data_IF_878312587705
#
_entry.id   IF_878312587705
#
_cell.length_a   1.000
_cell.length_b   1.000
_cell.length_c   1.000
_cell.angle_alpha   90.00
_cell.angle_beta   90.00
_cell.angle_gamma   90.00
#
_symmetry.space_group_name_H-M   'P 1'
#
loop_
_entity.id
_entity.type
_entity.pdbx_description
1 polymer ?
#
# COMPACT_ATOMS: atom_id res chain seq x y z
N UNK A 1 -23.88 14.37 -4.59
CA UNK A 1 -22.53 14.02 -5.96
C UNK A 1 -22.62 14.88 -6.91
N UNK A 2 -22.30 15.55 -8.27
CA UNK A 2 -22.69 15.59 -9.58
C UNK A 2 -21.76 14.92 -9.99
N UNK A 3 -22.29 14.69 -10.95
CA UNK A 3 -21.67 13.26 -11.99
C UNK A 3 -20.16 13.78 -12.23
N UNK A 4 -19.74 14.81 -12.42
CA UNK A 4 -18.35 15.61 -12.38
C UNK A 4 -17.59 15.41 -11.11
N UNK A 5 -18.20 15.43 -9.98
CA UNK A 5 -17.80 15.12 -8.78
C UNK A 5 -17.03 14.07 -8.86
N UNK A 6 -17.79 12.62 -9.20
CA UNK A 6 -17.34 11.08 -9.29
C UNK A 6 -16.59 11.44 -10.22
N UNK A 7 -16.49 11.55 -11.61
CA UNK A 7 -15.48 11.58 -12.27
C UNK A 7 -14.08 12.19 -11.71
N UNK A 8 -14.00 12.71 -11.24
CA UNK A 8 -13.01 13.88 -10.06
C UNK A 8 -12.02 12.38 -9.66
N UNK A 9 -13.51 12.40 -8.85
CA UNK A 9 -13.10 11.45 -7.27
C UNK A 9 -12.08 10.19 -8.05
N UNK A 10 -13.23 9.50 -8.93
CA UNK A 10 -12.35 8.19 -9.46
C UNK A 10 -10.94 8.71 -10.32
N UNK A 11 -10.90 9.60 -11.20
CA UNK A 11 -9.54 9.66 -11.84
C UNK A 11 -8.56 10.11 -10.84
N UNK A 12 -8.78 10.65 -9.82
CA UNK A 12 -7.87 11.27 -8.49
C UNK A 12 -7.27 10.21 -7.65
N UNK A 13 -8.63 9.34 -7.57
CA UNK A 13 -8.00 8.32 -6.67
C UNK A 13 -7.66 6.85 -7.49
N UNK A 14 -8.24 6.59 -8.80
CA UNK A 14 -6.88 5.60 -9.39
C UNK A 14 -5.46 6.46 -9.48
N UNK A 15 -5.26 7.43 -9.83
CA UNK A 15 -3.90 7.72 -10.25
C UNK A 15 -3.01 8.11 -8.99
N UNK A 16 -3.93 8.48 -7.85
CA UNK A 16 -3.17 8.39 -6.61
C UNK A 16 -2.56 6.88 -6.20
N UNK A 17 -4.01 5.86 -6.35
CA UNK A 17 -3.50 4.41 -5.75
C UNK A 17 -2.42 3.85 -6.50
N UNK A 18 -2.79 4.07 -7.97
CA UNK A 18 -1.61 3.44 -9.04
C UNK A 18 -0.02 3.70 -8.40
N UNK A 19 -0.34 5.07 -8.37
CA UNK A 19 0.96 5.87 -8.15
C UNK A 19 1.52 5.81 -6.67
N UNK A 20 1.00 5.51 -6.04
CA UNK A 20 1.27 5.01 -3.97
C UNK A 20 1.67 3.79 -4.15
N UNK A 21 1.12 2.72 -5.02
CA UNK A 21 1.31 1.39 -5.17
C UNK A 21 2.72 1.05 -5.68
N UNK A 22 3.33 2.27 -6.45
CA UNK A 22 4.56 2.23 -7.13
C UNK A 22 5.75 2.43 -6.03
N UNK A 23 5.03 3.88 -5.73
CA UNK A 23 5.82 4.47 -4.42
C UNK A 23 6.11 3.64 -3.35
N UNK A 24 5.50 2.84 -2.99
CA UNK A 24 5.36 1.44 -1.91
C UNK A 24 6.47 0.92 -2.29
N UNK A 25 6.16 0.01 -3.58
CA UNK A 25 7.29 -0.76 -4.49
C UNK A 25 8.78 -0.78 -4.40
N UNK A 26 8.62 1.09 -4.61
CA UNK A 26 10.14 1.22 -4.78
C UNK A 26 10.95 1.93 -3.51
N UNK A 27 9.67 1.90 -2.72
CA UNK A 27 10.57 2.47 -1.11
C UNK A 27 10.74 1.31 -0.83
N UNK A 28 10.24 0.12 -0.50
CA UNK A 28 10.59 -1.17 -0.16
C UNK A 28 11.36 -1.87 -0.95
N UNK A 29 11.95 -1.39 -1.99
CA UNK A 29 12.62 -2.08 -2.90
C UNK A 29 14.14 -1.42 -2.56
N UNK A 30 14.51 -0.12 -2.56
CA UNK A 30 15.38 0.87 -1.75
C UNK A 30 15.80 0.61 -0.34
N UNK A 31 14.61 -0.06 0.50
CA UNK A 31 15.17 -0.65 1.90
C UNK A 31 15.90 -1.73 1.80
N UNK A 32 15.04 -2.98 0.80
CA UNK A 32 15.78 -4.17 1.01
C UNK A 32 17.45 -4.11 -0.08
N UNK A 33 17.58 -3.02 -0.95
CA UNK A 33 18.78 -3.42 -1.52
C UNK A 33 19.92 -2.61 -0.60
N UNK A 34 19.29 -1.75 0.90
CA UNK A 34 19.98 -1.03 1.84
C UNK A 34 20.37 -2.48 3.09
N UNK A 35 19.01 -2.97 3.31
CA UNK A 35 19.24 -4.14 3.77
C UNK A 35 18.84 -5.31 3.82
N UNK A 36 19.26 -6.69 4.32
CA UNK A 36 19.00 -7.90 4.38
C UNK A 36 17.68 -8.21 4.03
N UNK A 37 16.72 -7.77 3.73
CA UNK A 37 15.43 -7.78 3.52
C UNK A 37 14.89 -8.74 2.81
N UNK A 38 14.93 -10.44 3.09
CA UNK A 38 14.83 -11.57 2.60
C UNK A 38 13.04 -11.73 2.07
N UNK A 39 13.19 -11.52 1.21
CA UNK A 39 11.14 -11.45 0.50
C UNK A 39 10.41 -10.46 -0.33
N UNK A 40 10.03 -11.23 -1.87
CA UNK A 40 9.43 -9.94 -2.18
C UNK A 40 8.19 -10.40 -2.21
N UNK A 41 7.61 -8.83 -1.69
CA UNK A 41 6.02 -8.76 -1.03
C UNK A 41 5.12 -9.07 -1.98
N UNK A 42 5.45 -8.97 -3.09
CA UNK A 42 4.19 -9.61 -4.65
C UNK A 42 4.50 -11.23 -4.75
N UNK A 43 5.43 -11.95 -4.59
CA UNK A 43 5.81 -13.23 -4.41
C UNK A 43 5.09 -14.06 -2.97
N UNK A 44 5.28 -13.08 -2.14
CA UNK A 44 4.58 -13.73 -0.75
C UNK A 44 3.13 -13.44 -0.64
N UNK A 45 2.69 -12.62 -0.95
CA UNK A 45 0.92 -12.34 -1.19
C UNK A 45 0.62 -13.33 -2.56
N UNK A 46 1.13 -13.30 -3.27
CA UNK A 46 1.03 -14.44 -3.95
C UNK A 46 0.58 -15.82 -3.75
N UNK A 47 1.61 -16.54 -2.79
CA UNK A 47 1.71 -17.55 -2.76
C UNK A 47 1.33 -17.84 -1.29
N UNK A 48 0.75 -17.08 -0.40
CA UNK A 48 -0.21 -17.36 0.61
C UNK A 48 -1.32 -17.58 -0.42
N UNK A 49 -2.07 -17.52 -1.86
CA UNK A 49 -3.11 -17.59 -2.19
C UNK A 49 -2.87 -18.62 -2.75
N UNK A 50 -2.15 -18.84 -3.48
CA UNK A 50 -2.03 -20.23 -4.63
C UNK A 50 -1.56 -21.27 -3.96
N UNK A 51 -0.70 -21.57 -2.34
CA UNK A 51 -0.18 -22.01 -2.16
C UNK A 51 1.12 -23.03 -2.36
N UNK A 52 1.46 -22.33 -3.33
CA UNK A 52 2.77 -22.78 -4.49
C UNK A 52 3.39 -21.58 -4.80
N UNK A 53 4.71 -21.68 -5.71
CA UNK A 53 5.56 -20.72 -6.28
C UNK A 53 4.88 -20.69 -7.45
N UNK A 54 4.27 -21.42 -8.05
CA UNK A 54 3.89 -21.98 -9.63
C UNK A 54 2.61 -20.49 -9.59
N UNK A 55 2.99 -19.64 -10.51
CA UNK A 55 1.64 -18.63 -10.71
C UNK A 55 1.78 -17.46 -9.50
N UNK A 56 2.40 -17.63 -8.31
CA UNK A 56 2.87 -16.72 -7.62
C UNK A 56 2.41 -15.59 -7.50
N UNK A 57 3.48 -14.91 -8.47
CA UNK A 57 3.79 -13.64 -8.99
C UNK A 57 2.93 -12.65 -9.14
N UNK A 58 1.91 -13.60 -10.15
CA UNK A 58 1.35 -13.23 -11.27
C UNK A 58 -0.28 -12.78 -10.46
N UNK A 59 -0.58 -13.85 -9.37
CA UNK A 59 -1.55 -13.53 -8.61
C UNK A 59 -1.28 -12.50 -7.23
N UNK A 60 -0.58 -12.87 -6.58
CA UNK A 60 0.35 -11.47 -5.81
C UNK A 60 0.22 -9.69 -6.49
N UNK A 61 0.45 -10.03 -7.88
CA UNK A 61 0.44 -8.49 -8.66
C UNK A 61 -0.80 -8.38 -8.95
N UNK A 62 -1.68 -8.73 -9.45
CA UNK A 62 -3.34 -8.68 -9.35
C UNK A 62 -3.90 -8.40 -7.86
N UNK A 63 -3.04 -8.86 -6.96
CA UNK A 63 -4.04 -8.83 -5.75
C UNK A 63 -3.21 -7.23 -5.32
N UNK A 64 -1.72 -7.10 -5.47
CA UNK A 64 -1.76 -5.69 -4.97
C UNK A 64 -2.04 -4.97 -5.75
N UNK A 65 -2.32 -4.86 -7.07
CA UNK A 65 -2.59 -3.69 -7.73
C UNK A 65 -3.83 -3.54 -7.26
N UNK A 66 -4.91 -4.32 -7.63
CA UNK A 66 -6.09 -4.25 -7.05
C UNK A 66 -6.65 -3.36 -5.39
N UNK A 67 -5.76 -4.04 -4.39
CA UNK A 67 -5.65 -3.21 -3.03
C UNK A 67 -5.05 -1.87 -3.53
N UNK A 68 -3.98 -1.80 -4.19
CA UNK A 68 -3.46 -0.54 -4.05
C UNK A 68 -4.72 0.57 -4.64
N UNK A 69 -5.50 0.02 -5.84
CA UNK A 69 -6.57 1.10 -6.03
C UNK A 69 -7.80 1.08 -5.12
N UNK A 70 -8.65 0.11 -4.36
CA UNK A 70 -9.07 -0.51 -3.54
C UNK A 70 -8.93 0.85 -2.06
N UNK A 71 -7.73 0.80 -1.73
CA UNK A 71 -7.18 1.35 -0.64
C UNK A 71 -7.25 2.86 -1.54
N UNK A 72 -7.00 3.22 -2.07
CA UNK A 72 -6.88 4.50 -2.97
C UNK A 72 -7.84 5.37 -3.15
N UNK A 73 -8.99 4.77 -3.43
CA UNK A 73 -10.05 5.37 -2.88
C UNK A 73 -10.70 5.54 -2.05
N UNK A 74 -10.67 4.21 -0.83
CA UNK A 74 -10.29 4.16 0.41
C UNK A 74 -9.86 6.07 0.88
N UNK A 75 -8.77 6.09 0.85
CA UNK A 75 -7.86 7.30 1.25
C UNK A 75 -8.86 8.64 1.13
N UNK A 76 -8.76 8.89 -0.33
CA UNK A 76 -9.17 9.69 -1.30
C UNK A 76 -10.67 10.06 -0.53
N UNK A 77 -11.48 9.03 -0.33
CA UNK A 77 -13.10 9.13 -0.19
C UNK A 77 -12.95 9.77 1.85
N UNK A 78 -11.87 9.13 2.63
CA UNK A 78 -11.80 9.89 3.83
C UNK A 78 -11.48 11.17 3.46
N UNK A 79 -10.67 12.05 2.95
CA UNK A 79 -9.65 13.33 3.05
C UNK A 79 -10.76 13.99 2.44
N UNK A 80 -11.84 13.62 1.15
CA UNK A 80 -12.91 14.26 0.89
C UNK A 80 -14.29 14.41 2.50
N UNK A 81 -14.33 13.20 2.49
CA UNK A 81 -15.29 13.28 3.78
C UNK A 81 -15.02 14.50 4.69
N UNK A 82 -13.86 14.11 5.47
CA UNK A 82 -13.66 15.32 6.32
C UNK A 82 -12.72 16.67 5.65
N UNK A 83 -12.98 16.90 4.10
CA UNK A 83 -12.96 18.19 3.34
C UNK A 83 -11.20 18.70 3.57
N UNK A 84 -10.53 18.14 3.85
CA UNK A 84 -8.92 17.89 3.83
C UNK A 84 -8.40 17.20 2.08
N UNK A 85 -8.58 17.93 1.46
CA UNK A 85 -8.44 17.77 0.02
C UNK A 85 -7.56 18.98 -0.50
N UNK A 86 -7.17 19.86 0.54
CA UNK A 86 -5.98 20.89 0.11
C UNK A 86 -4.46 20.80 0.77
N UNK A 87 -3.31 20.99 0.16
CA UNK A 87 -2.12 21.06 0.93
C UNK A 87 -1.94 22.12 1.67
N UNK A 88 -1.09 21.96 2.83
CA UNK A 88 -1.01 20.35 2.85
C UNK A 88 -1.23 19.38 4.03
N UNK A 89 -2.43 19.60 4.42
CA UNK A 89 -3.71 18.89 5.49
C UNK A 89 -3.62 17.43 4.29
N UNK A 90 -3.62 17.06 3.50
CA UNK A 90 -3.84 16.05 2.80
C UNK A 90 -3.05 15.55 2.34
N UNK A 91 -1.96 16.15 2.54
CA UNK A 91 -0.64 15.43 2.23
C UNK A 91 0.07 14.07 3.98
N UNK A 92 -0.10 15.22 4.77
CA UNK A 92 -0.23 15.23 6.33
C UNK A 92 -1.20 14.04 6.54
N UNK A 93 -2.04 14.10 6.51
CA UNK A 93 -3.32 13.14 6.69
C UNK A 93 -3.09 11.75 5.88
N UNK A 94 -2.72 11.93 4.30
CA UNK A 94 -1.88 10.59 3.58
C UNK A 94 -0.82 10.46 4.38
N UNK A 95 0.28 10.53 4.89
CA UNK A 95 1.40 10.07 5.46
C UNK A 95 0.80 9.50 6.46
N UNK A 96 -0.14 10.34 8.03
CA UNK A 96 -1.00 9.94 8.96
C UNK A 96 -1.41 8.44 9.08
N UNK A 97 -2.19 8.30 7.52
CA UNK A 97 -3.17 7.34 8.14
C UNK A 97 -2.46 5.93 7.18
N UNK A 98 -1.37 6.29 5.87
CA UNK A 98 -0.34 5.45 5.79
C UNK A 98 0.47 4.67 6.45
N UNK A 99 1.10 5.82 7.54
CA UNK A 99 1.71 4.85 8.74
C UNK A 99 0.56 3.84 9.60
N UNK A 100 -0.80 4.49 10.01
CA UNK A 100 -1.35 3.47 10.55
C UNK A 100 -1.55 2.21 10.03
N UNK A 101 -1.82 2.36 9.09
CA UNK A 101 -2.33 1.38 7.32
C UNK A 101 -1.00 0.37 7.44
N UNK A 102 0.57 0.83 7.50
CA UNK A 102 1.82 0.14 7.15
C UNK A 102 1.87 -0.10 9.30
N UNK A 103 1.82 -0.15 9.96
CA UNK A 103 1.53 -0.47 11.35
C UNK A 103 0.41 -2.03 11.58
N UNK A 104 -0.76 -1.54 11.03
CA UNK A 104 -1.61 -2.76 10.63
C UNK A 104 -1.08 -4.23 9.74
N UNK A 105 -0.61 -3.64 8.80
CA UNK A 105 -0.13 -4.48 7.94
C UNK A 105 1.38 -5.35 8.58
N UNK A 106 2.16 -4.24 8.80
CA UNK A 106 3.55 -4.94 9.97
C UNK A 106 3.36 -5.83 10.29
N UNK A 107 2.14 -5.59 11.87
CA UNK A 107 1.89 -6.41 12.97
C UNK A 107 0.89 -7.53 12.14
N UNK A 108 0.07 -8.19 11.21
CA UNK A 108 -0.56 -8.43 10.81
C UNK A 108 0.45 -9.62 10.00
N UNK A 109 1.41 -8.90 9.64
CA UNK A 109 2.50 -10.04 8.76
C UNK A 109 3.53 -10.57 9.83
N UNK A 110 4.07 -10.33 10.78
CA UNK A 110 5.29 -10.44 11.75
C UNK A 110 4.16 -11.56 12.13
N UNK A 111 2.59 -11.74 12.77
CA UNK A 111 2.11 -11.78 13.88
C UNK A 111 1.18 -12.96 13.29
N UNK A 112 0.65 -13.14 12.03
CA UNK A 112 -0.75 -13.93 11.93
C UNK A 112 0.00 -14.14 10.44
N UNK A 113 0.78 -13.85 9.30
CA UNK A 113 1.11 -13.85 8.04
C UNK A 113 2.16 -14.75 8.22
N UNK A 114 3.74 -14.91 9.02
CA UNK A 114 4.02 -15.46 9.66
C UNK A 114 3.81 -16.60 10.13
N UNK A 115 3.51 -16.99 11.38
CA UNK A 115 2.83 -18.10 11.54
C UNK A 115 1.92 -19.27 10.34
N UNK A 116 0.84 -18.48 9.44
CA UNK A 116 0.23 -19.17 9.06
C UNK A 116 0.92 -19.66 7.04
N UNK A 117 2.21 -18.85 7.01
CA UNK A 117 2.55 -18.70 5.26
C UNK A 117 2.92 -20.21 4.69
N UNK A 118 2.28 -20.89 3.58
CA UNK A 118 2.57 -22.34 2.99
C UNK A 118 3.96 -22.16 2.69
N UNK A 119 4.98 -21.20 2.83
CA UNK A 119 6.08 -21.46 2.32
C UNK A 119 7.22 -21.01 3.46
N UNK A 120 7.96 -21.56 4.01
CA UNK A 120 8.47 -21.97 5.13
C UNK A 120 9.49 -20.90 4.91
N UNK A 121 10.14 -20.43 3.86
CA UNK A 121 10.61 -19.05 3.57
C UNK A 121 10.15 -17.51 3.65
N UNK A 122 9.32 -17.90 3.67
CA UNK A 122 8.14 -16.55 4.26
C UNK A 122 7.30 -16.57 5.84
N UNK A 123 7.72 -17.88 6.72
CA UNK A 123 7.45 -17.71 7.71
C UNK A 123 8.57 -17.04 8.71
N UNK A 124 9.43 -16.68 8.78
CA UNK A 124 10.73 -16.10 8.95
C UNK A 124 10.73 -14.89 8.83
N UNK A 125 9.64 -13.99 9.38
CA UNK A 125 9.56 -12.57 8.83
C UNK A 125 9.82 -11.63 9.97
N UNK A 126 11.17 -11.07 9.78
CA UNK A 126 11.89 -10.49 10.52
C UNK A 126 11.14 -9.00 11.06
N UNK A 127 11.72 -8.09 11.90
CA UNK A 127 10.96 -7.14 12.12
C UNK A 127 11.38 -6.12 11.05
N UNK A 128 12.60 -6.22 10.35
CA UNK A 128 13.08 -5.28 9.37
C UNK A 128 12.60 -5.74 8.19
N UNK A 129 11.25 -6.61 8.03
CA UNK A 129 10.54 -6.94 6.72
C UNK A 129 9.60 -6.10 7.40
N UNK A 130 8.54 -6.19 8.60
CA UNK A 130 7.40 -5.39 8.71
C UNK A 130 7.93 -3.67 8.94
N UNK A 131 9.24 -3.30 9.51
CA UNK A 131 9.55 -1.82 9.01
C UNK A 131 9.41 -1.23 7.80
N UNK A 132 10.00 -2.54 6.92
CA UNK A 132 10.27 -2.25 5.15
C UNK A 132 8.59 -2.06 4.60
N UNK A 133 7.95 -2.47 5.10
CA UNK A 133 6.02 -3.04 4.34
C UNK A 133 5.85 -1.14 5.43
N UNK A 134 6.53 -1.09 6.69
CA UNK A 134 5.77 0.35 7.62
C UNK A 134 5.86 1.34 6.31
N UNK A 135 7.54 1.36 5.88
CA UNK A 135 7.83 2.73 5.48
C UNK A 135 7.39 2.81 3.91
N UNK A 136 6.81 1.51 3.61
CA UNK A 136 6.16 1.64 2.13
C UNK A 136 4.84 2.01 1.86
N UNK A 137 4.12 1.65 3.28
CA UNK A 137 2.21 2.18 3.56
C UNK A 137 2.78 3.67 3.59
N UNK A 138 3.53 4.29 4.67
CA UNK A 138 3.80 5.53 4.27
C UNK A 138 4.44 6.31 3.12
N UNK A 139 5.47 5.90 2.63
CA UNK A 139 5.53 6.41 1.24
C UNK A 139 4.14 6.30 0.14
N UNK A 140 3.17 5.31 0.03
CA UNK A 140 2.23 4.78 -0.40
C UNK A 140 1.28 6.00 0.02
N UNK A 141 0.71 6.14 1.36
CA UNK A 141 0.03 7.32 1.87
C UNK A 141 0.32 8.71 1.33
N UNK A 142 1.34 9.16 1.64
CA UNK A 142 2.15 10.29 1.22
C UNK A 142 2.11 10.71 -0.43
N UNK A 143 2.10 9.46 -1.34
CA UNK A 143 1.98 9.87 -2.48
C UNK A 143 0.41 10.23 -2.74
N UNK A 144 -0.32 9.17 -2.61
CA UNK A 144 -2.02 9.46 -2.52
C UNK A 144 -2.31 11.15 -1.45
N UNK A 145 -1.92 11.49 -0.85
CA UNK A 145 -2.06 12.79 0.00
C UNK A 145 -1.85 14.08 -1.00
N UNK A 146 0.09 13.85 -1.30
CA UNK A 146 0.31 14.46 -2.51
C UNK A 146 -0.97 15.10 -4.02
N UNK A 147 -1.06 13.82 -4.33
CA UNK A 147 -2.19 13.47 -5.49
C UNK A 147 -3.50 14.19 -5.16
N UNK A 148 -4.31 13.60 -4.23
CA UNK A 148 -5.37 14.80 -3.40
C UNK A 148 -5.40 15.70 -3.40
N UNK A 149 -4.24 16.53 -2.66
CA UNK A 149 -3.69 18.12 -2.46
C UNK A 149 -3.70 18.71 -3.40
N UNK A 150 -2.85 18.24 -4.77
CA UNK A 150 -2.88 18.76 -5.89
C UNK A 150 -3.85 18.82 -7.10
N UNK A 151 -5.58 17.70 -6.62
CA UNK A 151 -5.89 17.66 -7.45
C UNK A 151 -7.44 18.81 -7.62
N UNK A 152 -8.11 19.10 -7.95
CA UNK A 152 -9.23 19.37 -8.10
C UNK A 152 -10.47 19.10 -7.80
N UNK A 153 -10.11 18.35 -6.20
CA UNK A 153 -11.44 17.45 -5.58
C UNK A 153 -11.67 18.68 -4.34
#
# INVERSE_FOLDING_TARGET
MTAMFLVKYLCTALVAGVSGGLAMQLAMRLIAHGGHVKGDMILALGSLITKSRDNAYRVGLIVHVTAAIGFGLVYTLLMVTLGYTHMPISLMLGLGVGALHGLIVSLMLVWVVADQHPLEEFKETDLLVGLSHMAGHVAYGGVIGLIVGLSPL
#
